data_IF_031871152164
#
_entry.id   IF_031871152164
#
_cell.length_a   1.000
_cell.length_b   1.000
_cell.length_c   1.000
_cell.angle_alpha   90.00
_cell.angle_beta   90.00
_cell.angle_gamma   90.00
#
_symmetry.space_group_name_H-M   'P 1'
#
loop_
_entity.id
_entity.type
_entity.pdbx_description
1 polymer ?
#
# COMPACT_ATOMS: atom_id res chain seq x y z
N UNK A 1 -13.41 29.31 8.25
CA UNK A 1 -13.33 29.04 9.62
C UNK A 1 -11.93 28.82 10.11
N UNK A 2 -10.98 29.85 10.67
CA UNK A 2 -9.90 29.48 10.66
C UNK A 2 -9.57 28.79 12.26
N UNK A 3 -8.62 27.62 11.78
CA UNK A 3 -8.55 27.03 13.02
C UNK A 3 -7.34 27.35 13.55
N UNK A 4 -7.60 27.66 14.76
CA UNK A 4 -6.35 28.41 15.86
C UNK A 4 -5.31 27.18 15.63
N UNK A 5 -3.71 27.65 15.46
CA UNK A 5 -2.78 26.63 15.59
C UNK A 5 -2.37 25.95 16.92
N UNK A 6 -1.77 24.95 16.95
CA UNK A 6 -1.39 24.22 18.38
C UNK A 6 -0.55 24.92 18.59
N UNK A 7 -0.32 24.92 19.76
CA UNK A 7 0.53 25.54 20.83
C UNK A 7 1.83 24.65 22.05
N UNK A 8 2.67 24.42 21.77
CA UNK A 8 3.22 23.89 22.75
C UNK A 8 3.34 23.89 24.01
N UNK A 9 3.91 23.17 25.25
CA UNK A 9 3.78 23.25 26.27
C UNK A 9 4.29 24.47 27.48
N UNK A 10 4.90 25.39 26.49
CA UNK A 10 4.93 26.64 26.67
C UNK A 10 4.62 27.67 26.00
N UNK A 11 3.40 27.56 25.71
CA UNK A 11 2.74 28.40 25.04
C UNK A 11 3.37 29.02 23.93
N UNK A 12 4.07 28.55 23.15
CA UNK A 12 4.58 28.82 21.97
C UNK A 12 3.54 28.07 20.67
N UNK A 13 3.43 28.86 19.56
CA UNK A 13 2.94 28.46 18.67
C UNK A 13 3.76 27.12 17.78
N UNK A 14 3.38 26.02 17.52
CA UNK A 14 4.36 24.93 17.17
C UNK A 14 4.95 25.45 15.62
N UNK A 15 5.87 25.17 15.01
CA UNK A 15 6.71 25.59 13.88
C UNK A 15 5.64 24.27 13.26
N UNK A 16 6.12 24.93 11.40
CA UNK A 16 5.64 24.01 10.93
C UNK A 16 5.72 22.28 10.45
N UNK A 17 7.18 22.43 10.77
CA UNK A 17 7.97 20.51 11.19
C UNK A 17 7.55 20.14 12.20
N UNK A 18 7.05 20.86 13.33
CA UNK A 18 6.48 20.24 14.73
C UNK A 18 5.04 19.86 14.94
N UNK A 19 4.55 20.64 13.96
CA UNK A 19 2.77 20.08 13.24
C UNK A 19 2.56 19.02 12.48
N UNK A 20 3.77 18.54 11.54
CA UNK A 20 3.71 17.82 10.71
C UNK A 20 4.40 16.43 11.82
N UNK A 21 5.19 16.23 12.47
CA UNK A 21 5.60 15.53 13.49
C UNK A 21 4.46 14.85 14.67
N UNK A 22 3.66 15.89 14.98
CA UNK A 22 2.64 15.41 15.75
C UNK A 22 1.58 14.74 15.01
N UNK A 23 1.59 15.68 13.92
CA UNK A 23 0.09 14.74 13.06
C UNK A 23 1.13 13.15 12.79
N UNK A 24 1.58 12.80 12.02
CA UNK A 24 2.70 11.96 11.66
C UNK A 24 2.91 10.63 13.69
N UNK A 25 2.85 11.22 14.10
CA UNK A 25 2.46 10.71 15.57
C UNK A 25 1.09 9.98 16.01
N UNK A 26 0.28 11.20 15.74
CA UNK A 26 -1.09 10.68 16.37
C UNK A 26 -1.34 9.48 14.82
N UNK A 27 -1.13 10.03 13.57
CA UNK A 27 -1.45 9.07 12.41
C UNK A 27 -0.97 7.45 13.08
N UNK A 28 0.21 7.20 13.48
CA UNK A 28 0.89 6.13 14.10
C UNK A 28 0.28 5.83 15.23
N UNK A 29 -0.19 6.26 16.07
CA UNK A 29 -1.07 5.88 17.01
C UNK A 29 -2.59 5.76 16.68
N UNK A 30 -3.08 5.80 15.66
CA UNK A 30 -4.37 5.52 15.28
C UNK A 30 -3.57 3.67 14.63
N UNK A 31 -3.28 3.81 14.14
CA UNK A 31 -2.24 2.43 13.77
C UNK A 31 -2.85 1.61 14.44
N UNK A 32 -1.97 1.85 15.30
CA UNK A 32 -1.51 0.93 16.09
C UNK A 32 -2.71 0.48 17.03
N UNK A 33 -3.68 1.55 17.39
CA UNK A 33 -5.12 1.04 18.09
C UNK A 33 -5.64 0.51 17.24
N UNK A 34 -5.61 0.70 15.83
CA UNK A 34 -6.68 -0.49 14.52
C UNK A 34 -6.17 -1.81 14.79
N UNK A 35 -5.17 -1.60 14.91
CA UNK A 35 -4.29 -3.26 14.72
C UNK A 35 -4.95 -3.93 16.18
N UNK A 36 -4.48 -3.19 17.02
CA UNK A 36 -4.95 -3.51 18.52
C UNK A 36 -6.42 -4.19 18.61
N UNK A 37 -7.14 -3.38 18.05
CA UNK A 37 -8.62 -3.38 18.14
C UNK A 37 -8.86 -5.03 16.96
N UNK A 38 -8.33 -5.08 16.03
CA UNK A 38 -8.76 -5.57 14.97
C UNK A 38 -8.11 -7.63 15.66
N UNK A 39 -6.67 -7.49 16.23
CA UNK A 39 -6.28 -8.60 17.29
C UNK A 39 -7.14 -8.96 18.14
N UNK A 40 -7.62 -8.35 19.41
CA UNK A 40 -8.27 -8.58 19.81
C UNK A 40 -9.94 -8.54 20.24
N UNK A 41 -10.16 -8.10 18.99
CA UNK A 41 -11.66 -8.74 18.83
C UNK A 41 -12.19 -9.97 18.52
N UNK A 42 -11.26 -11.08 18.85
CA UNK A 42 -11.44 -12.28 18.91
C UNK A 42 -12.54 -12.84 20.10
N UNK A 43 -12.76 -12.05 20.87
CA UNK A 43 -13.86 -12.29 22.40
C UNK A 43 -15.18 -11.96 22.06
N UNK A 44 -15.86 -11.00 21.23
CA UNK A 44 -16.73 -10.58 21.76
C UNK A 44 -17.50 -11.19 20.16
N UNK A 45 -17.75 -11.97 19.16
CA UNK A 45 -18.50 -13.18 18.44
C UNK A 45 -18.99 -14.14 19.06
N UNK A 46 -18.50 -14.68 20.34
CA UNK A 46 -19.21 -16.49 21.16
C UNK A 46 -20.04 -15.73 22.19
N UNK A 47 -19.87 -14.47 22.66
CA UNK A 47 -21.41 -14.51 23.26
C UNK A 47 -22.90 -14.25 23.39
N UNK A 48 -22.97 -14.66 21.95
CA UNK A 48 -24.28 -14.23 21.43
C UNK A 48 -25.37 -15.64 21.22
N UNK A 49 -24.80 -17.14 21.10
CA UNK A 49 -25.44 -18.31 21.07
C UNK A 49 -25.36 -18.86 22.58
N UNK A 50 -26.37 -18.33 23.33
CA UNK A 50 -26.82 -19.32 24.92
C UNK A 50 -28.45 -19.09 24.45
N UNK A 51 -29.09 -19.77 23.68
CA UNK A 51 -30.37 -20.50 24.63
C UNK A 51 -30.08 -21.70 23.55
N UNK A 52 -29.74 -22.35 24.85
CA UNK A 52 -29.94 -24.06 25.14
C UNK A 52 -31.57 -24.78 24.66
N UNK A 53 -30.63 -26.01 24.01
CA UNK A 53 -31.30 -27.16 23.97
C UNK A 53 -30.33 -28.28 24.56
N UNK A 54 -30.67 -28.85 25.96
CA UNK A 54 -30.21 -29.87 26.27
C UNK A 54 -30.57 -30.92 25.89
N UNK A 55 -30.23 -31.71 24.96
CA UNK A 55 -30.01 -32.93 24.41
C UNK A 55 -29.34 -33.11 23.24
N UNK A 56 -28.00 -33.59 23.41
CA UNK A 56 -27.21 -34.76 22.98
C UNK A 56 -25.70 -35.07 23.28
N UNK A 57 -25.61 -35.89 24.60
CA UNK A 57 -24.29 -36.44 24.94
C UNK A 57 -24.18 -37.45 23.89
N UNK A 58 -22.69 -36.90 22.49
CA UNK A 58 -21.85 -37.63 21.66
C UNK A 58 -21.54 -37.19 20.57
N UNK A 59 -21.06 -36.30 20.20
CA UNK A 59 -19.82 -36.49 18.90
C UNK A 59 -19.31 -35.23 19.13
N UNK A 60 -17.94 -35.31 19.86
CA UNK A 60 -16.23 -34.70 19.57
C UNK A 60 -16.08 -35.11 18.27
N UNK A 61 -17.07 -34.25 17.30
CA UNK A 61 -16.56 -33.92 16.03
C UNK A 61 -15.96 -32.46 16.28
N UNK A 62 -14.71 -32.38 15.48
CA UNK A 62 -14.11 -31.04 15.48
C UNK A 62 -14.82 -29.94 14.26
N UNK A 63 -15.91 -28.92 15.13
CA UNK A 63 -16.57 -28.11 14.06
C UNK A 63 -15.23 -27.42 13.00
N UNK A 64 -14.89 -27.49 12.45
CA UNK A 64 -14.42 -26.65 11.43
C UNK A 64 -14.90 -25.03 10.78
N UNK A 65 -15.73 -24.72 11.47
CA UNK A 65 -16.16 -23.08 11.33
C UNK A 65 -14.85 -22.16 11.93
N UNK A 66 -14.60 -22.02 10.45
CA UNK A 66 -13.70 -20.84 10.05
C UNK A 66 -14.43 -19.71 11.08
N UNK A 67 -13.66 -18.73 11.52
CA UNK A 67 -14.35 -17.68 11.66
C UNK A 67 -14.93 -16.61 10.93
N UNK A 68 -15.67 -16.42 10.95
CA UNK A 68 -16.70 -15.87 9.78
C UNK A 68 -16.00 -14.07 9.60
N UNK A 69 -15.69 -14.03 8.60
CA UNK A 69 -15.22 -12.61 8.92
C UNK A 69 -16.67 -11.56 8.47
N UNK A 70 -16.57 -10.69 9.42
CA UNK A 70 -17.76 -9.88 10.15
C UNK A 70 -17.96 -8.60 9.20
N UNK A 71 -18.85 -7.70 9.07
CA UNK A 71 -18.84 -6.50 8.54
C UNK A 71 -18.06 -5.59 9.23
N UNK A 72 -17.61 -5.42 10.95
CA UNK A 72 -16.93 -4.65 11.76
C UNK A 72 -15.35 -5.27 10.77
N UNK A 73 -15.11 -6.23 10.78
CA UNK A 73 -13.27 -6.83 10.25
C UNK A 73 -13.55 -6.03 8.97
N UNK A 74 -13.99 -5.62 8.10
CA UNK A 74 -14.33 -4.88 6.93
C UNK A 74 -13.47 -3.82 7.09
N UNK A 75 -14.76 -2.88 7.89
CA UNK A 75 -14.25 -1.88 8.18
C UNK A 75 -12.86 -1.74 8.70
N UNK A 76 -12.81 -2.01 9.66
CA UNK A 76 -11.71 -2.39 10.60
C UNK A 76 -9.92 -2.47 9.96
N UNK A 77 -10.31 -3.28 8.63
CA UNK A 77 -9.04 -3.51 7.28
C UNK A 77 -9.24 -2.89 6.85
N UNK A 78 -10.49 -2.27 6.11
CA UNK A 78 -10.29 -0.86 5.55
C UNK A 78 -9.47 0.19 5.69
N UNK A 79 -10.41 0.78 7.41
CA UNK A 79 -9.63 1.38 7.93
C UNK A 79 -7.86 1.68 8.24
N UNK A 80 -7.94 0.54 8.43
CA UNK A 80 -6.29 0.30 8.43
C UNK A 80 -5.24 0.59 7.69
N UNK A 81 -5.98 -0.45 6.63
CA UNK A 81 -5.40 -0.19 5.26
C UNK A 81 -5.24 1.45 4.58
N UNK A 82 -6.15 1.92 4.57
CA UNK A 82 -6.18 2.85 3.81
C UNK A 82 -5.79 4.73 4.67
N UNK A 83 -5.54 4.25 6.04
CA UNK A 83 -5.02 5.33 6.89
C UNK A 83 -3.67 5.77 6.09
N UNK A 84 -2.86 5.18 5.89
CA UNK A 84 -1.74 5.80 5.49
C UNK A 84 -1.69 6.35 4.08
N UNK A 85 -2.69 6.26 3.18
CA UNK A 85 -2.59 7.05 1.95
C UNK A 85 -3.28 8.38 2.44
N UNK A 86 -3.85 8.70 3.56
CA UNK A 86 -4.58 10.10 3.72
C UNK A 86 -3.09 10.98 4.23
N UNK A 87 -1.61 10.51 5.08
CA UNK A 87 -0.89 11.04 5.04
C UNK A 87 0.47 9.89 4.42
N UNK A 88 0.99 10.12 3.11
CA UNK A 88 1.99 9.17 2.68
C UNK A 88 3.35 9.77 2.56
N UNK A 89 3.54 9.67 4.35
CA UNK A 89 5.22 9.97 4.86
C UNK A 89 5.44 8.63 4.83
N UNK A 90 6.95 8.75 5.20
CA UNK A 90 8.10 7.41 5.29
C UNK A 90 7.97 6.87 6.52
N UNK A 91 8.06 7.67 7.70
CA UNK A 91 7.26 7.24 9.04
C UNK A 91 6.06 6.55 9.22
N UNK A 92 4.82 6.91 8.24
CA UNK A 92 3.65 6.77 8.70
C UNK A 92 3.49 5.07 7.50
N UNK A 93 3.89 5.14 7.31
CA UNK A 93 3.98 3.87 5.86
C UNK A 93 5.01 2.42 6.34
N UNK A 94 6.09 2.58 7.10
CA UNK A 94 6.72 2.09 8.30
C UNK A 94 6.16 1.30 8.97
N UNK A 95 5.33 2.11 9.85
CA UNK A 95 4.61 2.38 10.72
C UNK A 95 3.29 1.22 10.60
N UNK A 96 2.80 1.26 9.53
CA UNK A 96 1.73 0.59 8.35
C UNK A 96 1.87 -0.58 8.24
N UNK A 97 3.26 -0.73 7.68
CA UNK A 97 3.47 -2.20 6.95
C UNK A 97 3.40 -2.88 8.42
N UNK A 98 4.27 -2.52 9.33
CA UNK A 98 4.33 -3.20 10.84
C UNK A 98 2.85 -3.95 11.15
N UNK A 99 2.10 -3.11 11.43
CA UNK A 99 0.86 -3.03 11.93
C UNK A 99 0.22 -3.88 10.54
N UNK A 100 -0.04 -3.77 9.33
CA UNK A 100 -0.77 -5.12 8.49
C UNK A 100 0.19 -6.48 8.54
N UNK A 101 1.63 -6.52 8.64
CA UNK A 101 2.27 -7.90 9.43
C UNK A 101 1.70 -8.33 10.54
N UNK A 102 1.79 -7.29 11.78
CA UNK A 102 0.99 -7.87 13.21
C UNK A 102 -0.72 -8.52 13.11
N UNK A 103 -1.51 -7.35 12.00
CA UNK A 103 -2.56 -8.03 11.82
C UNK A 103 -2.87 -9.74 10.86
N UNK A 104 -1.93 -9.62 10.11
CA UNK A 104 -2.27 -10.99 9.18
C UNK A 104 -1.26 -12.35 10.30
N UNK A 105 -0.72 -11.88 10.90
CA UNK A 105 0.10 -13.12 11.83
C UNK A 105 -1.20 -13.37 12.82
N UNK A 106 -1.74 -11.91 13.65
CA UNK A 106 -2.39 -12.14 14.75
C UNK A 106 -3.78 -13.23 13.99
N UNK A 107 -4.43 -12.37 12.65
CA UNK A 107 -5.91 -13.16 12.02
C UNK A 107 -5.51 -13.61 10.82
N UNK A 108 -4.88 -14.63 10.75
CA UNK A 108 -4.68 -15.25 9.27
C UNK A 108 -5.54 -15.32 8.66
N UNK A 109 -6.93 -15.05 9.00
CA UNK A 109 -8.52 -15.62 8.11
C UNK A 109 -8.33 -14.34 7.57
N UNK A 110 -7.89 -13.30 7.98
CA UNK A 110 -8.36 -11.60 7.37
C UNK A 110 -7.19 -11.65 6.36
N UNK A 111 -6.31 -11.89 6.04
CA UNK A 111 -4.95 -12.02 5.02
C UNK A 111 -5.45 -11.57 3.67
N UNK A 112 -5.64 -12.71 3.32
CA UNK A 112 -6.65 -12.13 1.66
C UNK A 112 -7.57 -10.95 1.75
N UNK A 113 -7.91 -10.52 2.47
CA UNK A 113 -8.60 -9.62 2.81
C UNK A 113 -7.68 -8.06 2.50
N UNK A 114 -7.09 -8.24 3.57
CA UNK A 114 -5.78 -7.26 3.74
C UNK A 114 -4.93 -6.78 2.65
N UNK A 115 -4.37 -8.21 1.61
CA UNK A 115 -3.81 -8.05 0.77
C UNK A 115 -5.14 -7.53 -0.41
N UNK A 116 -5.98 -7.58 -0.49
CA UNK A 116 -6.86 -7.35 -1.49
C UNK A 116 -6.71 -5.52 -1.28
N UNK A 117 -6.97 -5.40 -0.05
CA UNK A 117 -7.10 -3.94 0.18
C UNK A 117 -5.95 -2.60 -0.30
N UNK A 118 -4.38 -3.62 0.06
CA UNK A 118 -3.35 -2.95 -0.26
C UNK A 118 -3.10 -3.12 -1.82
N UNK A 119 -3.92 -3.68 -2.50
CA UNK A 119 -3.54 -3.67 -4.03
C UNK A 119 -4.74 -2.37 -4.37
N UNK A 120 -5.69 -2.28 -3.77
CA UNK A 120 -6.29 -1.35 -4.11
C UNK A 120 -5.63 -0.06 -3.80
N UNK A 121 -4.78 0.39 -2.16
CA UNK A 121 -4.67 0.83 -2.05
C UNK A 121 -3.35 1.88 -3.24
N UNK A 122 -2.40 0.40 -3.74
CA UNK A 122 -1.82 0.66 -4.71
C UNK A 122 -2.15 1.95 -6.14
N UNK A 123 -3.24 0.92 -5.83
CA UNK A 123 -4.23 1.59 -7.59
C UNK A 123 -4.31 3.25 -7.15
N UNK A 124 -4.67 3.40 -5.88
CA UNK A 124 -5.27 4.34 -5.40
C UNK A 124 -4.06 5.60 -5.11
N UNK A 125 -2.95 4.89 -5.08
CA UNK A 125 -1.37 6.06 -5.02
C UNK A 125 -0.77 6.49 -6.20
N UNK A 126 -1.08 5.34 -7.57
CA UNK A 126 -1.26 5.83 -8.66
C UNK A 126 -2.17 6.90 -9.34
N UNK A 127 -3.20 6.70 -8.87
CA UNK A 127 -4.50 7.59 -8.88
C UNK A 127 -3.91 9.12 -8.94
N UNK A 128 -3.35 9.18 -7.07
CA UNK A 128 -3.03 10.12 -6.74
C UNK A 128 -1.53 10.52 -7.59
N UNK A 129 -1.26 10.03 -8.37
CA UNK A 129 -0.10 10.62 -8.65
C UNK A 129 1.34 10.51 -7.68
N UNK A 130 1.29 10.12 -6.67
CA UNK A 130 2.00 10.00 -5.64
C UNK A 130 3.20 8.99 -5.84
N UNK A 131 4.23 9.50 -5.21
CA UNK A 131 5.83 9.14 -5.50
C UNK A 131 6.19 8.25 -6.98
N UNK A 132 6.33 7.14 -7.41
CA UNK A 132 7.05 7.07 -8.83
C UNK A 132 5.73 7.49 -9.73
N UNK A 133 4.98 7.96 -9.54
CA UNK A 133 3.75 7.80 -10.82
C UNK A 133 3.29 9.95 -10.68
N UNK A 134 4.51 11.04 -9.33
CA UNK A 134 4.52 11.99 -9.50
C UNK A 134 4.60 12.81 -10.97
N UNK A 135 4.32 13.94 -10.64
CA UNK A 135 4.56 14.70 -12.28
C UNK A 135 5.80 15.51 -11.40
N UNK A 136 6.79 15.32 -12.65
CA UNK A 136 8.67 16.21 -12.73
C UNK A 136 8.37 17.47 -12.44
N UNK A 137 8.91 17.96 -11.56
CA UNK A 137 8.81 19.47 -11.29
C UNK A 137 9.78 20.14 -12.09
N UNK A 138 9.53 21.51 -12.85
CA UNK A 138 10.69 21.91 -13.63
C UNK A 138 11.78 22.40 -13.07
N UNK A 139 12.92 21.69 -13.85
CA UNK A 139 14.02 21.98 -12.65
C UNK A 139 14.77 23.26 -13.77
N UNK A 140 14.74 24.51 -12.82
CA UNK A 140 15.53 25.81 -13.58
C UNK A 140 16.82 25.22 -14.24
N UNK A 141 17.04 25.91 -15.07
CA UNK A 141 17.89 25.69 -16.02
C UNK A 141 19.19 26.46 -15.49
N UNK A 142 20.36 25.94 -15.11
CA UNK A 142 21.86 26.40 -14.24
C UNK A 142 22.86 27.47 -15.33
N UNK A 143 21.81 27.46 -16.35
CA UNK A 143 22.49 28.48 -17.90
C UNK A 143 22.03 29.59 -17.84
N UNK A 144 20.45 29.76 -17.17
CA UNK A 144 19.57 30.70 -17.34
C UNK A 144 18.93 30.69 -16.11
N UNK A 145 19.74 30.61 -15.09
CA UNK A 145 18.57 30.90 -13.44
C UNK A 145 18.07 32.27 -13.62
N UNK A 146 16.58 32.59 -13.15
CA UNK A 146 16.04 33.53 -12.90
C UNK A 146 16.22 33.86 -11.24
N UNK A 147 16.48 35.87 -11.21
CA UNK A 147 16.85 35.71 -9.64
C UNK A 147 15.99 35.27 -8.96
N UNK A 148 14.68 34.32 -8.97
CA UNK A 148 13.46 33.90 -8.25
C UNK A 148 13.68 32.72 -7.59
N UNK A 149 13.96 31.53 -8.51
CA UNK A 149 14.66 30.28 -8.82
C UNK A 149 15.49 29.82 -8.13
N UNK A 150 15.75 28.99 -6.92
CA UNK A 150 16.36 28.37 -6.03
C UNK A 150 16.90 27.13 -7.17
N UNK A 151 17.95 27.19 -7.61
CA UNK A 151 18.80 25.83 -8.04
C UNK A 151 18.65 24.85 -7.49
N UNK A 152 17.98 24.15 -6.96
CA UNK A 152 18.24 22.80 -5.82
C UNK A 152 17.44 21.83 -6.86
N UNK A 153 17.76 20.80 -6.94
CA UNK A 153 16.98 19.52 -7.24
C UNK A 153 15.88 19.58 -6.28
N UNK A 154 14.59 19.17 -6.99
CA UNK A 154 13.35 18.88 -6.70
C UNK A 154 12.96 17.41 -6.93
N UNK A 155 13.41 16.33 -5.73
CA UNK A 155 13.17 14.72 -6.01
C UNK A 155 11.85 14.44 -5.25
N UNK A 156 11.02 13.68 -6.14
CA UNK A 156 9.71 13.02 -5.53
C UNK A 156 9.93 12.07 -4.38
N UNK A 157 8.91 12.25 -4.36
CA UNK A 157 8.78 11.57 -2.46
C UNK A 157 8.52 10.19 -2.77
N UNK A 158 9.39 9.02 -2.93
CA UNK A 158 9.24 7.43 -3.34
C UNK A 158 9.67 6.84 -1.92
N UNK A 159 9.70 7.29 -0.91
CA UNK A 159 10.17 6.04 -0.35
C UNK A 159 9.16 5.46 0.61
N UNK A 160 7.89 6.39 0.88
CA UNK A 160 6.91 5.75 1.39
C UNK A 160 6.15 4.77 0.31
N UNK A 161 5.96 4.85 -0.80
CA UNK A 161 6.00 4.18 -2.18
C UNK A 161 6.75 2.66 -2.51
N UNK A 162 8.37 3.28 -1.64
CA UNK A 162 8.83 2.24 -1.88
C UNK A 162 8.92 1.31 -0.66
N UNK A 163 8.34 1.39 0.50
CA UNK A 163 8.26 0.72 1.34
C UNK A 163 6.64 -0.13 1.03
N UNK A 164 5.28 0.48 0.50
CA UNK A 164 4.74 -0.31 0.06
C UNK A 164 5.28 -1.09 -0.65
N UNK A 165 5.70 -1.04 -2.07
CA UNK A 165 6.17 -1.83 -2.98
C UNK A 165 6.81 -2.94 -2.16
N UNK A 166 7.35 -2.76 -1.39
CA UNK A 166 8.50 -3.72 -0.86
C UNK A 166 7.82 -4.82 -0.20
N UNK A 167 6.81 -4.60 0.67
CA UNK A 167 5.92 -5.79 1.16
C UNK A 167 5.11 -6.55 0.13
N UNK A 168 4.65 -5.29 -1.31
CA UNK A 168 4.16 -6.30 -2.27
C UNK A 168 5.22 -7.17 -2.51
N UNK A 169 6.40 -7.25 -3.08
CA UNK A 169 7.33 -7.65 -3.28
C UNK A 169 7.28 -9.28 -2.32
N UNK A 170 7.56 -8.70 -0.94
CA UNK A 170 7.42 -9.59 0.13
C UNK A 170 6.59 -11.04 -0.39
N UNK A 171 5.25 -10.22 -0.22
CA UNK A 171 4.06 -11.20 -1.08
C UNK A 171 4.35 -11.91 -1.78
N UNK A 172 4.43 -11.66 -2.87
CA UNK A 172 4.89 -12.34 -4.47
C UNK A 172 5.79 -13.38 -3.57
N UNK A 173 6.20 -13.50 -2.81
CA UNK A 173 7.33 -14.96 -3.17
C UNK A 173 6.77 -16.24 -1.93
N UNK A 174 5.19 -15.84 -1.42
CA UNK A 174 4.80 -16.12 -0.49
C UNK A 174 3.52 -16.92 -1.05
N UNK A 175 2.84 -16.14 -2.05
CA UNK A 175 1.65 -16.59 -2.76
C UNK A 175 2.17 -17.48 -3.62
N UNK A 176 2.89 -17.17 -4.39
CA UNK A 176 3.79 -18.43 -5.65
C UNK A 176 3.30 -20.04 -5.37
N UNK A 177 3.65 -19.95 -3.73
CA UNK A 177 2.92 -21.58 -3.23
C UNK A 177 1.85 -21.55 -2.16
N UNK A 178 0.87 -21.07 -2.43
CA UNK A 178 0.05 -20.77 -1.55
C UNK A 178 -1.52 -20.61 -2.41
N UNK A 179 -1.56 -19.85 -3.05
CA UNK A 179 -2.82 -19.45 -3.19
C UNK A 179 -3.06 -18.38 -5.06
N UNK A 180 -3.67 -19.74 -5.62
CA UNK A 180 -4.11 -18.60 -7.12
C UNK A 180 -4.77 -17.23 -7.32
N UNK A 181 -5.43 -17.35 -6.11
CA UNK A 181 -6.31 -16.08 -6.33
C UNK A 181 -5.57 -14.62 -6.13
N UNK A 182 -4.31 -14.69 -5.09
CA UNK A 182 -3.69 -13.51 -4.59
C UNK A 182 -2.47 -13.10 -5.67
N UNK A 183 -1.95 -14.96 -6.89
CA UNK A 183 -1.22 -14.51 -7.85
C UNK A 183 -2.23 -13.64 -8.75
N UNK A 184 -3.73 -13.76 -9.20
CA UNK A 184 -3.88 -13.25 -9.92
C UNK A 184 -4.43 -11.79 -9.43
N UNK A 185 -4.67 -11.11 -8.54
CA UNK A 185 -4.93 -9.73 -8.43
C UNK A 185 -3.21 -8.78 -8.39
N UNK A 186 -2.24 -9.68 -7.90
CA UNK A 186 -0.59 -9.01 -8.10
C UNK A 186 -0.89 -8.98 -9.54
N UNK A 187 -1.31 -10.18 -10.67
CA UNK A 187 -1.01 -9.69 -12.46
C UNK A 187 -1.82 -8.64 -11.94
N UNK A 188 -2.76 -8.35 -11.90
CA UNK A 188 -3.88 -7.07 -12.68
C UNK A 188 -3.24 -6.07 -11.88
N UNK A 189 -2.58 -6.10 -10.58
CA UNK A 189 -2.31 -4.97 -10.14
C UNK A 189 -0.32 -4.36 -11.00
N UNK A 190 -0.15 -5.10 -11.38
CA UNK A 190 1.30 -5.06 -12.35
C UNK A 190 0.73 -4.51 -13.63
N UNK A 191 -0.72 -5.01 -14.30
CA UNK A 191 -1.31 -5.00 -15.19
C UNK A 191 -1.78 -3.50 -15.18
N UNK A 192 -2.17 -2.83 -14.41
CA UNK A 192 -2.45 -1.59 -13.65
C UNK A 192 -1.63 -0.09 -13.87
N UNK A 193 -0.09 -0.95 -12.92
CA UNK A 193 1.10 0.04 -12.67
C UNK A 193 1.90 0.16 -13.70
N UNK A 194 1.52 -0.83 -15.18
CA UNK A 194 2.50 -0.21 -16.14
C UNK A 194 1.43 0.22 -17.87
N UNK A 195 2.13 1.11 -17.84
CA UNK A 195 1.83 1.48 -19.52
C UNK A 195 2.31 1.10 -20.87
N UNK A 196 1.85 0.91 -22.08
CA UNK A 196 1.91 0.97 -23.04
C UNK A 196 1.89 2.59 -23.88
N UNK A 197 1.35 3.59 -23.02
CA UNK A 197 1.41 4.67 -23.85
C UNK A 197 2.34 5.46 -23.15
N UNK A 198 3.50 5.92 -24.12
CA UNK A 198 4.48 6.46 -23.92
C UNK A 198 4.16 7.67 -23.02
N UNK A 199 4.56 8.65 -22.20
CA UNK A 199 4.72 10.23 -21.64
C UNK A 199 2.61 9.97 -21.13
N UNK A 200 2.22 8.98 -20.49
CA UNK A 200 1.14 9.22 -19.90
C UNK A 200 0.47 9.93 -19.13
N UNK A 201 -0.39 10.68 -19.43
CA UNK A 201 -1.11 11.97 -18.94
C UNK A 201 -1.74 11.18 -17.72
N UNK A 202 -2.27 10.09 -17.94
CA UNK A 202 -3.22 9.84 -16.80
C UNK A 202 -2.52 9.15 -15.23
N UNK A 203 -1.32 8.22 -15.38
CA UNK A 203 -0.43 7.62 -14.76
C UNK A 203 0.91 8.25 -15.07
N UNK A 204 1.45 9.09 -15.24
CA UNK A 204 2.98 10.11 -15.68
C UNK A 204 3.68 8.79 -14.83
N UNK A 205 4.65 8.19 -15.08
CA UNK A 205 5.73 7.90 -14.08
C UNK A 205 7.29 8.55 -14.19
N UNK A 206 7.44 9.22 -12.90
CA UNK A 206 8.90 10.32 -12.65
C UNK A 206 9.50 9.72 -13.42
N UNK A 207 11.22 10.44 -14.27
CA UNK A 207 12.06 9.95 -14.77
C UNK A 207 12.97 10.64 -13.96
N UNK A 208 12.83 11.26 -13.03
CA UNK A 208 13.77 11.53 -12.08
C UNK A 208 14.10 10.22 -11.37
N UNK A 209 15.72 10.58 -11.17
CA UNK A 209 16.76 10.07 -11.22
C UNK A 209 16.57 8.63 -9.52
N UNK A 210 15.81 10.56 -8.68
CA UNK A 210 16.16 9.36 -7.56
C UNK A 210 14.41 8.22 -7.53
N UNK A 211 13.60 7.71 -8.52
CA UNK A 211 12.89 7.39 -8.73
C UNK A 211 13.32 5.75 -9.19
N UNK A 212 14.23 5.69 -10.39
CA UNK A 212 14.29 4.54 -10.64
C UNK A 212 14.82 3.64 -10.35
N UNK A 213 15.06 3.52 -8.91
CA UNK A 213 15.44 1.86 -8.12
C UNK A 213 14.25 1.99 -7.95
N UNK A 214 13.15 2.48 -7.58
CA UNK A 214 11.62 1.87 -7.43
C UNK A 214 11.44 0.99 -8.80
N UNK A 215 11.17 2.14 -9.74
CA UNK A 215 10.77 2.07 -11.11
C UNK A 215 11.33 0.66 -11.64
N UNK A 216 12.70 0.23 -11.76
CA UNK A 216 12.85 -0.97 -12.07
C UNK A 216 12.76 -2.04 -11.31
N UNK A 217 12.81 -1.78 -9.87
CA UNK A 217 12.41 -3.12 -8.86
C UNK A 217 11.17 -3.44 -9.43
N UNK A 218 9.80 -2.60 -9.40
CA UNK A 218 8.24 -3.10 -10.30
C UNK A 218 8.64 -3.26 -11.80
N UNK A 219 9.45 -3.11 -12.71
CA UNK A 219 9.94 -4.09 -13.94
C UNK A 219 10.17 -5.08 -13.94
N UNK A 220 11.45 -5.20 -12.71
CA UNK A 220 11.72 -6.74 -12.21
C UNK A 220 10.58 -7.43 -12.05
N UNK A 221 9.53 -7.41 -11.15
CA UNK A 221 8.73 -8.11 -10.55
C UNK A 221 7.76 -8.65 -11.73
N UNK A 222 7.48 -7.56 -12.53
CA UNK A 222 6.57 -7.62 -13.68
C UNK A 222 7.65 -8.98 -14.25
N UNK A 223 8.31 -8.73 -14.87
CA UNK A 223 9.46 -9.22 -15.43
C UNK A 223 10.09 -10.72 -15.28
N UNK A 224 9.64 -10.71 -14.01
CA UNK A 224 9.91 -12.01 -12.97
C UNK A 224 8.60 -13.01 -13.27
N UNK A 225 7.58 -12.31 -12.93
CA UNK A 225 6.19 -13.43 -12.81
C UNK A 225 5.91 -13.22 -14.77
N UNK A 226 6.32 -12.60 -15.74
CA UNK A 226 6.47 -13.08 -17.03
C UNK A 226 7.17 -14.04 -17.27
N UNK A 227 8.40 -14.53 -16.74
CA UNK A 227 9.01 -15.46 -17.08
C UNK A 227 8.66 -16.50 -16.36
N UNK A 228 7.96 -16.79 -15.50
CA UNK A 228 7.49 -17.72 -14.53
C UNK A 228 6.50 -18.45 -15.10
N UNK A 229 6.43 -19.74 -14.69
CA UNK A 229 5.01 -20.22 -15.54
C UNK A 229 3.68 -20.10 -14.51
N UNK A 230 3.70 -19.07 -13.84
CA UNK A 230 2.52 -18.65 -13.25
C UNK A 230 1.27 -18.41 -13.93
N UNK A 231 1.73 -17.30 -15.28
CA UNK A 231 1.12 -17.15 -15.65
C UNK A 231 0.73 -18.03 -17.38
N UNK A 232 0.28 -18.33 -17.19
CA UNK A 232 -0.74 -19.30 -18.54
C UNK A 232 0.27 -18.65 -19.97
N UNK A 233 0.60 -19.03 -20.90
CA UNK A 233 0.87 -18.50 -22.16
C UNK A 233 0.03 -18.37 -22.78
N UNK A 234 -0.35 -16.85 -23.06
CA UNK A 234 -1.44 -16.23 -23.56
C UNK A 234 -1.32 -14.64 -23.52
N UNK A 235 -2.47 -13.84 -24.10
CA UNK A 235 -2.50 -12.43 -24.31
C UNK A 235 -2.38 -11.81 -23.22
N UNK A 236 -2.76 -12.20 -21.91
CA UNK A 236 -2.26 -11.41 -20.53
C UNK A 236 -0.66 -11.31 -20.41
N UNK A 237 0.45 -12.44 -20.57
CA UNK A 237 1.48 -12.77 -20.42
C UNK A 237 2.37 -11.91 -21.51
N UNK A 238 1.80 -11.69 -22.84
CA UNK A 238 2.26 -10.73 -23.65
C UNK A 238 2.33 -9.73 -23.37
N UNK A 239 0.94 -9.04 -23.39
CA UNK A 239 0.56 -7.85 -23.06
C UNK A 239 1.30 -6.79 -21.99
N UNK A 240 1.38 -7.84 -20.87
CA UNK A 240 2.73 -7.44 -19.39
C UNK A 240 3.68 -7.59 -19.82
N UNK A 241 4.40 -8.06 -20.77
CA UNK A 241 5.74 -8.53 -21.29
C UNK A 241 6.05 -6.94 -21.98
N UNK A 242 5.14 -6.33 -22.87
CA UNK A 242 4.85 -5.64 -23.82
C UNK A 242 5.31 -4.23 -23.17
N UNK A 243 4.08 -3.80 -22.28
CA UNK A 243 3.90 -2.47 -21.09
C UNK A 243 5.69 -2.85 -20.44
N UNK A 244 6.00 -3.53 -19.83
CA UNK A 244 7.57 -4.17 -19.17
C UNK A 244 8.35 -3.21 -20.08
N UNK A 245 8.54 -3.19 -21.45
CA UNK A 245 9.61 -2.95 -22.50
C UNK A 245 9.21 -1.26 -22.73
N UNK A 246 7.84 -1.40 -22.94
CA UNK A 246 7.51 0.66 -23.59
C UNK A 246 7.41 1.06 -22.01
N UNK A 247 7.62 0.45 -20.68
CA UNK A 247 7.63 1.29 -19.26
C UNK A 247 9.26 1.23 -18.89
N UNK A 248 9.70 0.18 -19.63
CA UNK A 248 11.27 0.79 -19.47
C UNK A 248 11.83 1.59 -19.99
N UNK A 249 11.04 1.90 -21.30
CA UNK A 249 11.87 2.77 -22.11
C UNK A 249 11.20 4.41 -22.22
N UNK A 250 10.34 4.37 -21.83
CA UNK A 250 9.60 5.73 -21.26
C UNK A 250 10.26 6.79 -20.28
N UNK A 251 11.30 5.92 -19.72
CA UNK A 251 12.54 6.30 -18.67
C UNK A 251 13.50 7.25 -19.60
N UNK A 252 13.82 6.58 -20.57
CA UNK A 252 15.35 6.99 -21.29
C UNK A 252 14.71 8.14 -22.49
N UNK A 253 12.99 8.28 -22.64
CA UNK A 253 12.85 9.32 -23.92
C UNK A 253 12.35 10.65 -22.90
#
# INVERSE_FOLDING_TARGET
>A
MSIAAPINDKGIELDFEERIAIFDSNFRNGLFKLTAMLIHNIDNSDDNENEMSFTTIGNQTYRNDKPKVTALDRDMVHALIWLPVKMFTTSVMEAAVDCWSWAIVGRPELELLIVEEIYKVWEKVISDCHGLYSIDKPEPSPLAPSEKEELKPKPPSVNPHLILFKFIEERVYLCMHKADIEMEMLNDLLHKSLSLILENPRAPMTKHVSAVGLRFRLLYLALYLVQSDYLANGVCKYLLREKVYHTAFDYFT
#
